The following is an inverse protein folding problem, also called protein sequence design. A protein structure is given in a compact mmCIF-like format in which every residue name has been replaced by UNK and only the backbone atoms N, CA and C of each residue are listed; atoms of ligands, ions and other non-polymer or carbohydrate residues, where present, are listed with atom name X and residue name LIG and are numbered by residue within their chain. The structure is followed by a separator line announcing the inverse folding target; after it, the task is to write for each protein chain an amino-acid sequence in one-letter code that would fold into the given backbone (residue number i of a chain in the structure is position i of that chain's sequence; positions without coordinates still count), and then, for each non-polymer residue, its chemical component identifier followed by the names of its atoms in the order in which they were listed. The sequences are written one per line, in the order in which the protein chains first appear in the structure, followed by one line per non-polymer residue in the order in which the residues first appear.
data_IF_037237504520
#
_entry.id   IF_037237504520
#
_cell.length_a   1.000
_cell.length_b   1.000
_cell.length_c   1.000
_cell.angle_alpha   90.00
_cell.angle_beta   90.00
_cell.angle_gamma   90.00
#
_symmetry.space_group_name_H-M   'P 1'
#
loop_
_entity.id
_entity.type
_entity.pdbx_description
1 polymer ?
#
# COMPACT_ATOMS: atom_id res chain seq x y z
N UNK A 1 10.70 5.59 34.47
CA UNK A 1 10.27 3.66 33.82
C UNK A 1 10.57 3.95 32.08
N UNK A 2 11.98 2.88 32.34
CA UNK A 2 12.54 2.60 30.78
C UNK A 2 12.20 1.54 30.38
N UNK A 3 11.41 1.57 29.04
CA UNK A 3 11.54 0.60 28.42
C UNK A 3 12.30 -0.12 27.35
N UNK A 4 12.54 -1.33 27.86
CA UNK A 4 13.59 -1.91 27.37
C UNK A 4 13.28 -2.24 25.84
N UNK A 5 14.19 -1.73 24.76
CA UNK A 5 13.98 -2.13 23.36
C UNK A 5 14.13 -3.35 23.07
N UNK A 6 14.87 -4.43 23.65
CA UNK A 6 14.86 -5.98 23.47
C UNK A 6 13.79 -6.21 24.37
N UNK A 7 13.28 -5.26 25.17
CA UNK A 7 11.55 -6.46 25.56
C UNK A 7 10.43 -5.86 24.26
N UNK A 8 10.81 -5.05 24.12
CA UNK A 8 9.74 -4.68 22.59
C UNK A 8 9.65 -5.18 21.33
N UNK A 9 11.14 -5.58 21.35
CA UNK A 9 11.40 -6.91 20.22
C UNK A 9 10.83 -8.34 20.50
N UNK A 10 11.02 -8.70 21.22
CA UNK A 10 10.50 -9.81 21.55
C UNK A 10 9.32 -9.98 21.76
N UNK A 11 8.03 -8.60 22.24
CA UNK A 11 6.60 -8.34 21.91
C UNK A 11 6.02 -8.75 20.68
N UNK A 12 6.81 -7.69 19.88
CA UNK A 12 6.65 -7.60 18.53
C UNK A 12 7.00 -8.89 17.84
N UNK A 13 7.67 -9.75 18.00
CA UNK A 13 8.20 -10.88 17.53
C UNK A 13 6.91 -12.15 17.61
N UNK A 14 6.58 -11.84 18.98
CA UNK A 14 5.18 -12.74 19.28
C UNK A 14 4.24 -12.78 19.47
N UNK A 15 3.84 -11.39 18.60
CA UNK A 15 2.57 -10.95 18.34
C UNK A 15 2.53 -11.18 16.71
N UNK A 16 3.78 -11.14 16.04
CA UNK A 16 3.84 -11.62 14.96
C UNK A 16 4.02 -13.02 14.25
N UNK A 17 4.68 -13.86 14.78
CA UNK A 17 4.64 -15.15 15.44
C UNK A 17 3.74 -16.25 15.72
N UNK A 18 2.50 -15.54 16.71
CA UNK A 18 2.07 -15.98 17.30
C UNK A 18 2.33 -17.26 18.61
N UNK A 19 3.94 -17.24 18.57
CA UNK A 19 4.14 -18.36 19.34
C UNK A 19 5.73 -18.07 19.95
N UNK A 20 6.02 -18.31 20.83
CA UNK A 20 7.09 -17.86 21.89
C UNK A 20 8.34 -18.57 21.50
N UNK A 21 8.33 -19.82 20.80
CA UNK A 21 9.28 -20.62 20.08
C UNK A 21 9.71 -19.78 18.28
N UNK A 22 8.77 -19.72 17.88
CA UNK A 22 8.89 -19.21 16.91
C UNK A 22 9.39 -17.77 16.75
N UNK A 23 9.06 -17.00 17.49
CA UNK A 23 9.69 -15.72 17.81
C UNK A 23 11.21 -15.93 18.53
N UNK A 24 11.19 -17.09 19.22
CA UNK A 24 12.58 -17.12 19.77
C UNK A 24 14.05 -17.30 18.53
N UNK A 25 13.40 -18.39 17.50
CA UNK A 25 13.94 -18.71 16.31
C UNK A 25 14.24 -17.40 15.61
N UNK A 26 13.22 -16.85 15.49
CA UNK A 26 13.05 -15.18 14.68
C UNK A 26 14.27 -14.37 14.95
N UNK A 27 14.50 -14.36 16.60
CA UNK A 27 15.15 -13.39 17.44
C UNK A 27 16.90 -14.17 17.27
N UNK A 28 17.13 -15.40 17.34
CA UNK A 28 18.05 -15.75 17.38
C UNK A 28 18.41 -15.92 19.31
N UNK A 29 17.50 -16.42 19.30
CA UNK A 29 17.89 -16.36 21.18
C UNK A 29 17.04 -17.71 21.83
N UNK A 30 16.84 -18.64 23.22
CA UNK A 30 16.03 -19.12 23.39
C UNK A 30 14.54 -19.12 23.78
N UNK A 31 13.56 -19.66 24.16
CA UNK A 31 12.29 -19.57 24.33
C UNK A 31 12.10 -18.85 25.44
N UNK A 32 13.10 -19.32 26.84
CA UNK A 32 13.06 -18.79 27.96
C UNK A 32 13.34 -17.36 28.03
N UNK A 33 14.28 -16.83 27.13
CA UNK A 33 15.06 -15.54 27.27
C UNK A 33 13.84 -15.08 26.53
N UNK A 34 12.89 -15.19 25.80
CA UNK A 34 11.86 -14.44 25.03
C UNK A 34 10.81 -14.34 26.11
N UNK A 35 10.45 -15.15 26.68
CA UNK A 35 9.60 -15.36 27.99
C UNK A 35 9.83 -14.53 28.94
N UNK A 36 11.09 -14.11 29.57
CA UNK A 36 12.00 -13.88 30.40
C UNK A 36 11.34 -12.01 30.34
N UNK A 37 11.90 -11.63 28.52
CA UNK A 37 11.70 -10.30 28.79
C UNK A 37 10.37 -9.52 28.45
N UNK A 38 9.33 -10.58 28.29
CA UNK A 38 8.29 -10.42 28.09
C UNK A 38 7.70 -10.38 29.88
N UNK A 39 7.87 -11.15 30.70
CA UNK A 39 7.47 -11.10 31.76
C UNK A 39 7.96 -9.74 32.20
N UNK A 40 9.45 -9.10 31.99
CA UNK A 40 10.20 -8.48 32.84
C UNK A 40 9.21 -6.61 32.05
N UNK A 41 8.81 -6.89 30.96
CA UNK A 41 7.85 -5.85 30.13
C UNK A 41 6.45 -5.68 30.78
N UNK A 42 6.24 -6.81 30.87
CA UNK A 42 4.58 -6.91 31.89
C UNK A 42 4.87 -6.29 33.45
N UNK A 43 5.48 -6.64 33.74
CA UNK A 43 6.22 -6.50 35.16
C UNK A 43 6.32 -4.58 35.58
N UNK A 44 6.93 -4.38 34.16
CA UNK A 44 7.55 -2.79 34.59
C UNK A 44 6.20 -1.83 33.42
N UNK A 45 5.35 -2.30 33.03
CA UNK A 45 4.13 -1.78 32.37
C UNK A 45 2.41 -2.29 33.23
N UNK A 46 3.09 -2.77 34.19
CA UNK A 46 1.58 -3.46 35.29
C UNK A 46 0.81 -3.87 34.69
N UNK A 47 0.59 -4.80 33.29
CA UNK A 47 -0.19 -4.94 32.89
C UNK A 47 0.12 -6.27 32.02
N UNK A 48 -0.62 -7.57 31.72
CA UNK A 48 -0.77 -8.74 30.76
C UNK A 48 -0.55 -8.30 29.36
N UNK A 49 0.11 -8.95 28.70
CA UNK A 49 0.61 -8.42 27.44
C UNK A 49 -0.33 -8.93 26.62
N UNK A 50 0.14 -10.79 26.99
CA UNK A 50 -0.24 -11.76 25.67
C UNK A 50 -1.54 -13.02 26.83
N UNK A 51 -2.67 -13.52 26.38
CA UNK A 51 -3.49 -14.41 26.75
C UNK A 51 -2.73 -15.65 26.90
N UNK A 52 -2.97 -16.35 28.37
CA UNK A 52 -2.74 -17.58 28.40
C UNK A 52 -3.46 -18.93 28.23
N UNK A 53 -3.28 -19.11 26.97
CA UNK A 53 -3.60 -19.87 26.02
C UNK A 53 -3.05 -21.66 25.59
N UNK A 54 -3.34 -22.62 25.51
CA UNK A 54 -2.41 -23.77 24.78
C UNK A 54 -2.99 -23.61 23.41
N UNK A 55 -1.23 -22.92 22.93
CA UNK A 55 -0.70 -23.18 21.57
C UNK A 55 -1.01 -22.17 20.66
N UNK A 56 -1.51 -21.06 20.58
CA UNK A 56 -1.50 -19.88 20.38
C UNK A 56 -0.96 -18.49 21.36
N UNK A 57 -0.18 -17.45 21.14
CA UNK A 57 -0.23 -16.36 21.95
C UNK A 57 -0.78 -15.55 21.39
N UNK A 58 -2.01 -14.85 21.44
CA UNK A 58 -2.64 -13.48 21.12
C UNK A 58 -2.57 -12.42 22.24
N UNK A 59 -2.31 -11.42 21.61
CA UNK A 59 -2.14 -10.48 22.41
C UNK A 59 -3.73 -9.71 23.41
N UNK A 60 -3.41 -9.52 24.36
CA UNK A 60 -4.64 -8.58 25.03
C UNK A 60 -4.94 -7.60 24.51
N UNK A 61 -6.25 -6.85 24.97
CA UNK A 61 -6.11 -5.55 25.18
C UNK A 61 -5.45 -4.80 25.26
N UNK A 62 -4.39 -4.61 26.33
CA UNK A 62 -3.23 -3.95 26.56
C UNK A 62 -2.21 -4.50 25.40
N UNK A 63 -1.78 -5.17 25.23
CA UNK A 63 -0.83 -6.08 24.12
C UNK A 63 -1.17 -5.50 22.84
N UNK A 64 -3.19 -5.59 22.26
CA UNK A 64 -3.02 -4.74 20.97
C UNK A 64 -2.85 -3.78 21.24
N UNK A 65 -3.23 -2.50 22.41
CA UNK A 65 -2.78 -1.21 22.59
C UNK A 65 -1.07 -0.69 22.70
N UNK A 66 -0.26 -1.30 23.25
CA UNK A 66 0.84 -1.42 23.07
C UNK A 66 1.92 -1.83 21.94
N UNK A 67 1.28 -2.43 20.57
CA UNK A 67 1.76 -2.58 19.46
C UNK A 67 2.32 -1.60 18.48
N UNK A 68 1.31 -0.81 18.31
CA UNK A 68 1.57 0.24 17.70
C UNK A 68 2.63 1.77 18.33
N UNK A 69 2.34 1.24 19.53
CA UNK A 69 4.10 2.13 20.07
C UNK A 69 5.15 1.24 19.74
N UNK A 70 5.28 -0.13 20.45
CA UNK A 70 6.26 -0.57 20.41
C UNK A 70 6.52 -0.65 18.94
N UNK A 71 6.63 -0.65 17.86
CA UNK A 71 7.03 -0.76 16.61
C UNK A 71 7.31 0.92 16.31
N UNK A 72 6.61 1.79 16.54
CA UNK A 72 7.08 3.14 16.26
C UNK A 72 8.48 3.45 17.14
N UNK A 73 8.73 3.15 18.55
CA UNK A 73 9.76 2.95 19.41
C UNK A 73 11.24 2.03 18.55
N UNK A 74 11.04 0.75 18.00
CA UNK A 74 11.81 -0.09 17.41
C UNK A 74 12.31 0.89 16.00
N UNK A 75 10.97 1.32 15.23
CA UNK A 75 11.53 1.81 14.07
C UNK A 75 12.71 3.14 14.43
N UNK A 76 11.89 4.00 15.43
CA UNK A 76 13.03 5.55 15.74
C UNK A 76 14.53 4.75 16.45
N UNK A 77 14.22 3.87 16.98
CA UNK A 77 15.77 3.36 17.38
C UNK A 77 16.74 2.90 16.67
N UNK A 78 16.38 2.10 15.27
CA UNK A 78 16.88 1.67 14.44
C UNK A 78 17.23 2.75 13.37
N UNK A 79 15.72 4.04 13.48
CA UNK A 79 16.62 4.99 12.45
C UNK A 79 17.64 5.71 13.12
N UNK A 80 17.66 5.87 14.53
CA UNK A 80 18.81 6.45 15.41
C UNK A 80 19.89 5.63 14.94
N UNK A 81 19.92 4.41 15.19
CA UNK A 81 21.24 3.76 14.42
C UNK A 81 21.93 3.89 12.85
N UNK A 82 20.88 4.17 12.50
CA UNK A 82 21.53 4.60 10.89
C UNK A 82 21.90 5.76 10.74
N UNK A 83 21.12 6.90 11.68
CA UNK A 83 21.19 8.43 11.73
C UNK A 83 23.30 8.43 11.87
N UNK A 84 23.58 7.49 12.61
CA UNK A 84 25.26 7.88 13.13
C UNK A 84 25.70 6.54 12.10
N UNK A 85 25.03 5.81 11.24
CA UNK A 85 26.57 5.00 10.44
C UNK A 85 25.96 5.27 9.24
N UNK A 86 26.98 6.36 8.89
CA UNK A 86 27.23 6.64 7.24
C UNK A 86 27.67 5.80 6.71
N UNK A 87 26.58 4.69 6.50
CA UNK A 87 27.15 3.79 5.51
C UNK A 87 26.04 4.12 4.35
N UNK A 88 26.87 4.31 3.21
CA UNK A 88 26.25 3.62 1.61
C UNK A 88 25.11 2.65 1.67
N UNK A 89 24.10 2.97 1.87
CA UNK A 89 22.79 2.05 1.70
C UNK A 89 21.66 2.38 1.37
N UNK A 90 21.12 0.68 0.15
CA UNK A 90 20.38 1.02 -0.50
C UNK A 90 19.01 1.68 -0.08
N UNK A 91 18.92 2.84 -1.14
CA UNK A 91 17.62 3.47 -1.65
C UNK A 91 16.01 2.54 -0.84
N UNK A 92 15.66 2.73 0.12
CA UNK A 92 14.29 1.46 0.23
C UNK A 92 13.12 2.52 0.02
N UNK A 93 12.66 1.73 -1.00
CA UNK A 93 11.25 2.18 -1.35
C UNK A 93 10.18 1.27 -1.58
N UNK A 94 8.95 1.87 -0.48
CA UNK A 94 8.04 0.87 -0.16
C UNK A 94 6.78 0.88 -1.60
N UNK A 95 6.32 -0.03 -1.87
CA UNK A 95 5.14 -0.40 -2.86
C UNK A 95 4.30 -1.18 -2.09
N UNK A 96 2.85 -1.23 -2.64
CA UNK A 96 2.21 -2.46 -1.82
C UNK A 96 1.96 -3.29 -3.00
N UNK A 97 2.28 -4.47 -2.25
CA UNK A 97 2.04 -5.63 -3.38
C UNK A 97 3.12 -5.90 -4.49
N UNK A 98 3.12 -7.11 -4.95
CA UNK A 98 4.20 -7.18 -6.49
C UNK A 98 3.27 -7.25 -7.81
N UNK A 99 1.96 -6.98 -7.74
CA UNK A 99 1.37 -6.76 -9.00
C UNK A 99 0.53 -5.30 -9.17
N UNK A 100 1.17 -4.44 -8.51
CA UNK A 100 0.21 -2.63 -9.03
C UNK A 100 1.27 -1.71 -9.85
N UNK A 101 0.92 -1.14 -9.76
CA UNK A 101 1.37 0.20 -10.70
C UNK A 101 3.04 0.87 -10.46
N UNK A 102 2.82 0.60 -9.35
CA UNK A 102 3.63 1.38 -8.64
C UNK A 102 5.41 0.18 -8.73
N UNK A 103 4.86 -1.04 -8.38
CA UNK A 103 6.08 -2.08 -8.83
C UNK A 103 6.57 -1.96 -9.91
N UNK A 104 5.66 -1.85 -11.04
CA UNK A 104 6.19 -1.62 -12.29
C UNK A 104 7.10 -0.10 -12.76
N UNK A 105 6.54 0.70 -11.90
CA UNK A 105 7.20 2.35 -12.35
C UNK A 105 8.55 2.16 -11.51
N UNK A 106 8.81 1.21 -10.18
CA UNK A 106 9.78 0.75 -9.49
C UNK A 106 10.79 0.18 -10.97
N UNK A 107 10.05 -0.81 -11.20
CA UNK A 107 11.24 -1.88 -12.15
C UNK A 107 11.51 -1.19 -13.89
N UNK A 108 10.68 -0.02 -14.05
CA UNK A 108 10.97 0.63 -15.16
C UNK A 108 12.12 1.88 -14.60
N UNK A 109 12.23 2.50 -13.19
CA UNK A 109 12.99 3.14 -12.51
C UNK A 109 14.65 2.14 -12.92
N UNK A 110 14.29 0.89 -12.22
CA UNK A 110 15.36 0.39 -12.09
C UNK A 110 16.41 0.20 -13.44
N UNK A 111 15.52 -0.47 -14.36
CA UNK A 111 15.95 -0.74 -15.73
C UNK A 111 16.59 0.49 -16.65
N UNK A 112 15.92 1.69 -15.71
CA UNK A 112 16.86 2.58 -16.58
C UNK A 112 18.32 2.99 -15.43
N UNK A 113 18.35 3.11 -14.51
CA UNK A 113 19.18 3.08 -13.51
C UNK A 113 19.65 2.31 -13.26
N UNK A 114 20.77 1.10 -13.75
CA UNK A 114 21.30 0.03 -13.55
C UNK A 114 21.89 0.13 -12.42
N UNK A 115 22.69 1.10 -12.35
CA UNK A 115 23.66 1.34 -10.91
C UNK A 115 23.27 2.24 -9.74
N UNK A 116 21.77 2.45 -9.62
CA UNK A 116 20.89 2.76 -8.20
C UNK A 116 21.11 1.49 -7.16
N UNK A 117 21.82 1.76 -6.30
CA UNK A 117 21.56 1.13 -4.80
C UNK A 117 20.22 1.42 -4.54
N UNK A 118 19.04 0.81 -5.07
CA UNK A 118 17.99 0.99 -4.79
C UNK A 118 17.34 -0.66 -4.34
N UNK A 119 16.34 -0.10 -3.33
CA UNK A 119 15.66 -1.74 -2.83
C UNK A 119 14.59 -1.74 -2.71
N UNK A 120 13.54 -2.46 -3.13
CA UNK A 120 12.54 -2.28 -3.16
C UNK A 120 11.57 -3.12 -2.00
N UNK A 121 10.95 -2.35 -1.44
CA UNK A 121 10.22 -3.12 0.09
C UNK A 121 8.85 -3.01 -0.14
N UNK A 122 8.06 -4.60 -0.21
CA UNK A 122 7.12 -4.64 -0.59
C UNK A 122 5.95 -4.62 0.91
N UNK A 123 5.18 -4.12 0.67
CA UNK A 123 4.28 -3.74 2.12
C UNK A 123 2.79 -4.24 1.26
N UNK A 124 2.20 -4.78 2.45
CA UNK A 124 0.84 -5.12 2.19
C UNK A 124 -0.58 -4.82 3.28
N UNK A 125 -1.20 -5.61 3.33
CA UNK A 125 -2.62 -4.36 3.70
C UNK A 125 -2.36 -4.10 5.23
N UNK A 126 -1.47 -4.86 5.82
CA UNK A 126 -1.60 -4.86 7.06
C UNK A 126 -0.48 -3.88 8.02
N UNK A 127 0.80 -3.79 6.77
CA UNK A 127 1.45 -3.02 6.96
C UNK A 127 1.99 -2.20 5.59
N UNK A 128 1.12 -1.11 5.53
CA UNK A 128 1.49 -0.04 4.33
C UNK A 128 2.40 0.71 4.54
N UNK A 129 2.77 0.93 2.76
CA UNK A 129 3.53 1.33 2.27
C UNK A 129 3.83 3.10 3.04
N UNK A 130 2.68 3.72 3.50
CA UNK A 130 2.84 4.44 4.26
C UNK A 130 2.77 4.69 5.90
N UNK A 131 2.61 3.25 6.44
CA UNK A 131 3.03 2.85 7.55
C UNK A 131 4.46 3.03 7.88
N UNK A 132 5.29 1.67 6.52
CA UNK A 132 6.89 1.69 6.67
C UNK A 132 7.34 2.82 6.40
N UNK A 133 7.37 4.07 5.43
CA UNK A 133 7.71 5.46 5.65
C UNK A 133 7.19 6.29 6.84
N UNK A 134 5.86 6.23 7.86
CA UNK A 134 5.77 6.98 9.15
C UNK A 134 7.06 6.56 9.96
N UNK A 135 6.89 5.11 9.77
CA UNK A 135 8.10 4.52 11.19
C UNK A 135 9.30 4.58 10.32
N UNK A 136 9.89 5.12 9.59
CA UNK A 136 11.35 5.55 9.23
C UNK A 136 12.14 4.03 8.52
N UNK A 137 11.05 2.94 8.09
CA UNK A 137 11.36 1.59 7.94
C UNK A 137 12.26 1.89 6.41
N UNK A 138 11.29 3.09 5.70
CA UNK A 138 11.87 2.81 4.14
C UNK A 138 11.91 4.79 3.85
N UNK A 139 12.25 4.81 3.01
CA UNK A 139 12.84 6.12 2.28
C UNK A 139 12.26 6.99 1.88
N UNK A 140 11.32 6.02 0.96
CA UNK A 140 10.18 6.85 0.26
C UNK A 140 9.58 5.63 0.15
N UNK A 141 8.01 5.56 -0.29
CA UNK A 141 6.73 5.33 -0.20
C UNK A 141 5.94 5.80 -1.69
N UNK A 142 5.31 4.52 -2.87
CA UNK A 142 4.32 4.42 -3.11
C UNK A 142 3.34 4.37 -2.97
N UNK A 143 1.82 5.13 -2.85
CA UNK A 143 1.14 5.47 -2.01
C UNK A 143 0.05 6.49 -2.57
N UNK A 144 -1.27 6.44 -2.05
CA UNK A 144 -2.34 7.91 -2.34
C UNK A 144 -1.50 8.72 -1.01
N UNK A 145 -1.66 9.72 -1.51
CA UNK A 145 -1.64 11.04 -0.26
C UNK A 145 -2.34 11.30 0.49
N UNK A 146 -3.19 11.18 0.11
CA UNK A 146 -4.31 11.87 1.17
C UNK A 146 -5.14 10.28 1.72
N UNK A 147 -6.69 10.69 2.79
CA UNK A 147 -7.36 9.18 3.18
C UNK A 147 -6.70 8.46 4.02
N UNK A 148 -7.17 7.63 4.36
CA UNK A 148 -6.38 6.40 5.29
C UNK A 148 -7.07 6.69 6.98
N UNK A 149 -6.56 5.46 7.69
CA UNK A 149 -7.20 5.72 9.26
C UNK A 149 -6.29 6.96 9.92
N UNK A 150 -4.93 7.12 9.64
CA UNK A 150 -4.30 7.58 9.70
C UNK A 150 -3.79 9.00 9.07
N UNK A 151 -3.41 10.25 9.40
CA UNK A 151 -2.91 11.06 8.80
C UNK A 151 -1.33 11.00 8.50
N UNK A 152 -0.46 11.67 7.31
CA UNK A 152 0.13 11.86 7.06
C UNK A 152 1.15 12.46 7.99
N UNK A 153 2.49 12.37 8.71
CA UNK A 153 3.02 13.65 9.28
C UNK A 153 3.15 14.80 8.64
N UNK A 154 3.17 16.20 8.68
CA UNK A 154 3.41 17.41 8.33
C UNK A 154 4.68 17.64 7.33
N UNK A 155 5.41 16.92 7.83
CA UNK A 155 6.56 16.88 7.32
C UNK A 155 6.93 15.88 6.03
N UNK A 156 6.19 14.85 5.36
CA UNK A 156 6.22 14.31 4.62
C UNK A 156 5.65 15.52 3.64
N UNK A 157 6.48 15.16 2.34
CA UNK A 157 6.73 15.48 1.01
C UNK A 157 5.87 14.38 0.43
N UNK A 158 4.84 15.37 -0.77
CA UNK A 158 4.15 14.38 -1.99
C UNK A 158 4.88 14.78 -3.39
N UNK A 159 4.99 13.85 -4.26
CA UNK A 159 4.85 14.43 -5.57
C UNK A 159 3.95 13.19 -6.31
N UNK A 160 3.31 14.00 -7.77
CA UNK A 160 2.39 13.19 -8.22
C UNK A 160 3.13 12.16 -8.85
N UNK A 161 3.12 10.34 -9.42
CA UNK A 161 3.72 9.26 -9.61
C UNK A 161 3.38 8.68 -11.27
N UNK A 162 1.96 8.19 -10.62
CA UNK A 162 0.74 7.95 -11.64
C UNK A 162 -0.28 7.75 -11.16
N UNK A 163 -1.35 7.87 -12.06
CA UNK A 163 -2.85 7.81 -12.00
C UNK A 163 -3.11 6.64 -12.96
N UNK A 164 -3.14 5.84 -11.96
CA UNK A 164 -3.68 4.25 -11.98
C UNK A 164 -5.43 4.18 -12.81
N UNK A 165 -5.52 4.35 -14.19
CA UNK A 165 -7.14 3.92 -14.14
C UNK A 165 -7.60 2.69 -14.22
N UNK A 166 -8.86 3.12 -13.55
CA UNK A 166 -9.83 1.79 -13.22
C UNK A 166 -10.20 1.34 -14.80
N UNK A 167 -10.41 -0.06 -14.81
CA UNK A 167 -10.82 -1.22 -15.46
C UNK A 167 -12.18 -2.03 -15.03
N UNK A 168 -12.98 -2.28 -15.45
CA UNK A 168 -14.11 -3.05 -15.02
C UNK A 168 -13.75 -4.40 -15.78
N UNK A 169 -13.96 -5.27 -14.40
CA UNK A 169 -13.86 -7.20 -14.90
C UNK A 169 -14.79 -7.56 -14.43
N UNK A 170 -15.74 -8.46 -15.73
CA UNK A 170 -16.71 -9.00 -15.87
C UNK A 170 -16.56 -10.48 -16.36
N UNK A 171 -17.30 -11.35 -15.68
CA UNK A 171 -17.91 -13.02 -16.55
C UNK A 171 -18.09 -13.05 -17.93
N UNK A 172 -17.74 -13.75 -18.88
CA UNK A 172 -17.92 -13.81 -20.13
C UNK A 172 -19.89 -13.36 -20.57
N UNK A 173 -20.80 -14.27 -19.43
CA UNK A 173 -21.26 -13.97 -19.60
C UNK A 173 -22.45 -12.80 -19.11
N UNK A 174 -21.95 -11.93 -18.67
CA UNK A 174 -22.23 -10.67 -18.01
C UNK A 174 -22.72 -9.73 -19.30
N UNK A 175 -23.80 -9.39 -19.11
CA UNK A 175 -24.57 -8.33 -20.14
C UNK A 175 -23.52 -7.27 -20.45
N UNK A 176 -22.66 -6.83 -20.15
CA UNK A 176 -21.29 -5.85 -20.47
C UNK A 176 -20.33 -6.60 -21.07
N UNK A 177 -20.27 -8.06 -21.14
CA UNK A 177 -19.32 -8.80 -21.64
C UNK A 177 -18.77 -8.42 -23.30
N UNK A 178 -19.49 -8.04 -24.50
CA UNK A 178 -19.22 -7.83 -25.65
C UNK A 178 -18.68 -6.74 -25.68
N UNK A 179 -18.43 -5.77 -24.98
CA UNK A 179 -17.80 -4.19 -24.66
C UNK A 179 -16.30 -4.80 -24.75
N UNK A 180 -15.49 -3.28 -25.01
CA UNK A 180 -14.17 -2.76 -25.07
C UNK A 180 -14.55 -1.71 -23.70
N UNK A 181 -15.25 -0.87 -23.83
CA UNK A 181 -15.22 0.12 -22.77
C UNK A 181 -16.49 0.18 -22.81
N UNK A 182 -16.87 0.86 -21.42
CA UNK A 182 -18.07 1.35 -21.38
C UNK A 182 -18.41 2.50 -20.01
N UNK A 183 -19.41 3.91 -20.32
CA UNK A 183 -19.38 4.98 -20.05
C UNK A 183 -19.57 4.59 -18.25
N UNK A 184 -18.80 5.66 -17.48
CA UNK A 184 -19.37 5.69 -16.11
C UNK A 184 -20.77 5.83 -15.36
N UNK A 185 -21.33 6.45 -16.28
CA UNK A 185 -22.85 6.73 -16.01
C UNK A 185 -23.50 5.27 -16.02
N UNK A 186 -23.47 4.34 -16.94
CA UNK A 186 -23.85 2.70 -17.36
C UNK A 186 -23.95 1.85 -16.12
N UNK A 187 -22.28 1.99 -14.83
CA UNK A 187 -22.35 1.32 -14.12
C UNK A 187 -22.99 1.58 -13.19
N UNK A 188 -23.27 2.76 -13.07
CA UNK A 188 -24.25 3.40 -11.94
C UNK A 188 -25.33 3.10 -11.28
N UNK A 189 -25.44 2.76 -10.72
CA UNK A 189 -26.81 1.82 -9.57
C UNK A 189 -26.27 0.80 -9.32
N UNK A 190 -25.50 -0.19 -10.37
CA UNK A 190 -25.19 -1.39 -10.31
C UNK A 190 -24.02 -1.21 -9.21
N UNK A 191 -24.14 -2.58 -8.14
CA UNK A 191 -23.32 -2.74 -7.20
C UNK A 191 -21.79 -3.16 -7.57
N UNK A 192 -20.27 -3.13 -7.20
CA UNK A 192 -19.69 -3.40 -7.45
C UNK A 192 -18.66 -4.00 -6.17
N UNK A 193 -18.23 -5.37 -6.72
CA UNK A 193 -17.48 -6.50 -5.36
C UNK A 193 -16.54 -6.12 -5.63
N UNK A 194 -15.64 -5.37 -3.96
CA UNK A 194 -14.26 -5.44 -3.88
C UNK A 194 -14.30 -5.35 -2.16
N UNK A 195 -14.39 -6.51 -1.95
CA UNK A 195 -14.02 -7.11 -0.36
C UNK A 195 -12.94 -6.26 0.00
N UNK A 196 -12.29 -5.87 -0.47
CA UNK A 196 -10.08 -5.78 0.09
C UNK A 196 -10.76 -3.95 0.69
N UNK A 197 -12.02 -3.40 -0.08
CA UNK A 197 -12.33 -1.51 0.81
C UNK A 197 -13.05 -2.17 2.15
N UNK A 198 -13.25 -3.09 2.95
CA UNK A 198 -13.88 -3.38 4.09
C UNK A 198 -12.66 -2.89 5.26
N UNK A 199 -11.63 -3.32 4.76
CA UNK A 199 -10.14 -2.58 5.68
C UNK A 199 -10.23 -1.48 5.41
N UNK A 200 -10.13 -0.23 6.79
CA UNK A 200 -10.07 0.86 6.76
C UNK A 200 -8.31 1.23 6.12
N UNK A 201 -8.31 1.90 5.10
CA UNK A 201 -7.14 2.08 4.34
C UNK A 201 -7.32 3.54 3.62
N UNK A 202 -6.33 4.02 3.01
CA UNK A 202 -6.54 5.03 1.91
C UNK A 202 -6.75 4.38 0.74
N UNK A 203 -7.23 3.29 0.45
CA UNK A 203 -7.42 2.46 -0.95
C UNK A 203 -9.32 2.58 -0.44
N UNK A 204 -9.41 1.89 0.44
CA UNK A 204 -10.99 1.83 1.13
C UNK A 204 -11.45 3.39 1.14
N UNK A 205 -11.21 4.51 1.14
CA UNK A 205 -11.11 5.71 0.93
C UNK A 205 -11.35 6.20 -0.19
N UNK A 206 -10.54 5.98 -1.19
CA UNK A 206 -10.84 6.13 -2.30
C UNK A 206 -11.92 5.77 -2.99
N UNK A 207 -12.31 4.58 -2.51
CA UNK A 207 -13.59 4.04 -3.43
C UNK A 207 -14.92 4.19 -2.45
N UNK A 208 -14.28 4.83 -1.26
CA UNK A 208 -15.55 5.65 -0.84
C UNK A 208 -16.37 6.86 -1.37
N UNK A 209 -14.99 7.73 -1.74
CA UNK A 209 -15.02 8.95 -2.57
C UNK A 209 -15.23 8.77 -4.13
N UNK A 210 -15.28 7.61 -4.70
CA UNK A 210 -15.48 7.34 -5.58
C UNK A 210 -17.09 6.72 -5.77
N UNK A 211 -17.59 6.08 -5.14
CA UNK A 211 -19.21 5.93 -4.86
C UNK A 211 -19.71 7.01 -4.80
N UNK A 212 -19.47 7.96 -3.64
CA UNK A 212 -20.13 8.91 -3.74
C UNK A 212 -20.03 10.21 -5.22
N UNK A 213 -19.30 9.93 -5.65
CA UNK A 213 -19.01 11.00 -6.86
C UNK A 213 -19.71 10.29 -8.09
N UNK A 214 -19.99 8.93 -8.03
CA UNK A 214 -20.32 8.26 -9.42
C UNK A 214 -21.69 7.61 -9.30
N UNK A 215 -22.18 7.42 -8.14
CA UNK A 215 -23.39 6.36 -7.56
C UNK A 215 -23.19 5.15 -7.63
N UNK A 216 -22.30 4.54 -7.80
CA UNK A 216 -21.92 2.99 -7.33
C UNK A 216 -21.62 2.61 -6.62
N UNK A 217 -22.44 1.55 -5.83
CA UNK A 217 -22.63 0.57 -4.47
C UNK A 217 -20.80 0.07 -4.67
N UNK A 218 -20.20 0.18 -3.51
CA UNK A 218 -19.35 -0.58 -3.19
C UNK A 218 -19.45 -1.85 -2.13
N UNK A 219 -19.59 -3.27 -3.10
CA UNK A 219 -19.75 -3.86 -1.88
C UNK A 219 -18.68 -4.32 -1.39
N UNK A 220 -18.84 -4.14 -0.04
CA UNK A 220 -17.68 -5.01 0.50
C UNK A 220 -17.65 -6.50 1.18
N UNK A 221 -18.58 -7.26 0.74
CA UNK A 221 -18.73 -8.11 1.71
C UNK A 221 -18.37 -8.92 1.17
N UNK A 222 -17.57 -9.71 2.12
CA UNK A 222 -16.65 -11.55 2.02
C UNK A 222 -15.92 -11.44 2.33
N UNK A 223 -15.02 -12.24 2.06
CA UNK A 223 -13.80 -12.35 2.90
C UNK A 223 -12.34 -11.53 1.76
N UNK A 224 -11.46 -11.37 2.49
CA UNK A 224 -10.13 -10.91 1.37
C UNK A 224 -9.65 -11.77 1.13
N UNK A 225 -9.71 -11.58 -0.26
CA UNK A 225 -9.06 -12.94 -1.67
C UNK A 225 -7.89 -12.34 -2.34
N UNK A 226 -6.87 -13.30 -2.38
CA UNK A 226 -6.34 -12.96 -3.71
C UNK A 226 -7.13 -12.64 -4.99
N UNK A 227 -6.11 -11.81 -5.75
CA UNK A 227 -6.86 -11.40 -6.91
C UNK A 227 -7.31 -12.63 -8.08
N UNK A 228 -6.25 -13.73 -8.06
CA UNK A 228 -6.71 -14.66 -8.79
C UNK A 228 -8.00 -15.67 -8.64
N UNK A 229 -8.13 -15.51 -7.37
CA UNK A 229 -9.54 -15.89 -6.54
C UNK A 229 -10.80 -15.09 -6.74
N UNK A 230 -10.49 -13.74 -6.90
CA UNK A 230 -11.21 -12.96 -7.49
C UNK A 230 -11.68 -12.90 -8.39
N UNK A 231 -10.81 -13.22 -9.56
CA UNK A 231 -10.95 -13.40 -10.97
C UNK A 231 -11.90 -14.94 -11.63
N UNK A 232 -10.94 -15.63 -10.45
CA UNK A 232 -12.24 -17.12 -10.73
C UNK A 232 -13.76 -17.07 -10.39
N UNK A 233 -13.93 -15.74 -9.33
CA UNK A 233 -15.44 -15.93 -8.71
C UNK A 233 -15.97 -14.99 -9.81
N UNK A 234 -14.97 -13.92 -10.53
CA UNK A 234 -15.92 -13.33 -11.95
C UNK A 234 -16.32 -14.26 -13.46
N UNK A 235 -14.96 -14.85 -13.25
CA UNK A 235 -15.13 -15.81 -14.25
C UNK A 235 -16.62 -16.70 -13.93
N UNK A 236 -16.97 -17.37 -13.16
CA UNK A 236 -18.04 -17.93 -12.94
C UNK A 236 -19.74 -17.26 -12.26
N UNK A 237 -19.24 -16.09 -12.51
CA UNK A 237 -20.70 -15.10 -12.84
C UNK A 237 -21.11 -14.60 -13.91
N UNK A 238 -22.37 -14.51 -14.00
CA UNK A 238 -23.06 -13.71 -15.35
C UNK A 238 -23.67 -11.93 -14.56
N UNK A 239 -23.03 -12.15 -13.22
CA UNK A 239 -23.79 -10.76 -12.36
C UNK A 239 -22.80 -10.02 -11.88
N UNK A 240 -21.79 -10.71 -11.13
CA UNK A 240 -20.47 -10.21 -10.28
C UNK A 240 -19.53 -9.12 -11.56
N UNK A 241 -19.32 -7.99 -10.81
CA UNK A 241 -18.51 -7.44 -10.99
C UNK A 241 -17.15 -6.64 -10.24
N UNK A 242 -16.42 -6.82 -10.50
CA UNK A 242 -14.86 -6.00 -9.82
C UNK A 242 -14.07 -5.09 -11.04
N UNK A 243 -13.66 -4.20 -9.72
CA UNK A 243 -12.73 -2.91 -10.53
C UNK A 243 -10.98 -3.52 -10.59
N UNK A 244 -10.52 -3.48 -11.67
CA UNK A 244 -8.79 -3.35 -11.80
C UNK A 244 -8.06 -2.28 -11.96
N UNK A 245 -6.91 -1.84 -11.49
CA UNK A 245 -5.76 -1.27 -11.98
C UNK A 245 -5.43 -2.05 -13.97
N UNK A 246 -4.99 -0.73 -14.17
CA UNK A 246 -3.94 -0.80 -15.53
C UNK A 246 -2.26 -1.62 -15.22
N UNK A 247 -2.12 -1.28 -14.12
CA UNK A 247 -0.96 -1.81 -13.45
C UNK A 247 -1.33 -3.08 -13.20
N UNK A 248 -0.12 -3.59 -13.75
CA UNK A 248 -0.06 -5.16 -12.36
C UNK A 248 -0.50 -6.23 -13.07
N UNK A 249 -0.42 -7.66 -12.57
CA UNK A 249 -1.04 -8.95 -13.65
C UNK A 249 -2.03 -9.51 -13.44
N UNK A 250 -3.13 -8.99 -13.36
CA UNK A 250 -4.44 -9.42 -13.40
C UNK A 250 -4.40 -10.27 -14.44
N UNK A 251 -4.34 -11.72 -13.37
CA UNK A 251 -4.53 -13.15 -13.90
C UNK A 251 -5.64 -13.41 -14.97
N UNK A 252 -5.21 -13.43 -16.82
CA UNK A 252 -5.68 -13.51 -17.27
C UNK A 252 -6.80 -15.18 -17.17
N UNK A 253 -7.37 -15.12 -17.61
CA UNK A 253 -9.01 -16.02 -17.46
C UNK A 253 -9.75 -15.52 -18.63
N UNK A 254 -9.55 -17.19 -19.57
CA UNK A 254 -10.59 -16.78 -20.92
C UNK A 254 -12.39 -16.46 -20.64
N UNK A 255 -12.65 -16.74 -19.41
CA UNK A 255 -13.86 -16.17 -19.35
C UNK A 255 -14.07 -14.72 -18.47
N UNK A 256 -12.90 -14.02 -18.66
CA UNK A 256 -13.18 -12.39 -17.91
C UNK A 256 -12.75 -11.95 -18.83
N UNK A 257 -13.70 -10.93 -18.91
CA UNK A 257 -13.41 -9.72 -19.80
C UNK A 257 -13.34 -8.26 -18.80
N UNK A 258 -12.77 -7.62 -19.30
CA UNK A 258 -11.40 -6.16 -18.85
C UNK A 258 -12.41 -5.09 -19.92
N UNK A 259 -12.78 -4.56 -19.07
CA UNK A 259 -13.60 -3.07 -19.83
C UNK A 259 -12.69 -1.47 -19.45
N UNK A 260 -12.68 -0.92 -20.20
CA UNK A 260 -12.17 0.88 -19.43
C UNK A 260 -13.51 1.16 -19.76
N UNK A 261 -13.06 1.89 -18.41
CA UNK A 261 -14.05 2.97 -17.81
C UNK A 261 -13.97 4.09 -18.52
N UNK A 262 -14.78 4.46 -18.79
CA UNK A 262 -14.98 6.27 -19.64
C UNK A 262 -15.75 7.09 -19.18
N UNK A 263 -15.71 8.43 -19.59
CA UNK A 263 -16.33 9.50 -19.09
C UNK A 263 -17.08 9.36 -17.97
N UNK A 264 -16.21 10.02 -17.07
CA UNK A 264 -14.77 9.81 -16.67
C UNK A 264 -14.10 8.69 -16.85
N UNK A 265 -13.28 8.73 -17.00
CA UNK A 265 -12.16 6.86 -16.47
C UNK A 265 -12.01 7.60 -15.34
N UNK A 266 -12.32 7.14 -14.37
CA UNK A 266 -11.63 7.14 -12.70
C UNK A 266 -10.46 6.58 -12.66
N UNK A 267 -9.22 7.28 -11.68
CA UNK A 267 -7.87 6.97 -11.62
C UNK A 267 -7.58 6.64 -10.11
N UNK A 268 -7.02 5.77 -9.91
CA UNK A 268 -6.38 5.76 -8.64
C UNK A 268 -4.73 6.72 -8.82
N UNK A 269 -4.58 7.68 -7.51
CA UNK A 269 -3.78 8.51 -7.50
C UNK A 269 -2.54 8.11 -6.93
N UNK A 270 -1.79 7.60 -7.20
CA UNK A 270 -0.42 7.01 -6.65
C UNK A 270 0.65 8.31 -7.01
N UNK A 271 0.59 8.46 -5.59
CA UNK A 271 2.18 9.92 -5.28
C UNK A 271 3.50 9.09 -4.71
N UNK A 272 4.27 9.70 -4.89
CA UNK A 272 5.75 9.70 -4.48
C UNK A 272 5.92 9.85 -3.37
N UNK A 273 5.81 9.29 -1.72
CA UNK A 273 5.97 9.92 -0.48
C UNK A 273 7.36 10.30 -0.21
N UNK A 274 7.91 11.21 0.50
CA UNK A 274 8.91 11.10 1.30
C UNK A 274 9.21 12.02 2.37
N UNK A 275 9.84 11.68 3.81
CA UNK A 275 10.35 12.82 4.70
C UNK A 275 10.98 14.03 4.07
N UNK A 276 10.43 15.13 4.27
CA UNK A 276 11.49 16.30 3.77
C UNK A 276 12.53 16.80 4.47
N UNK A 277 13.13 16.00 5.28
CA UNK A 277 14.19 15.99 5.90
C UNK A 277 15.36 14.52 5.43
N UNK A 278 14.94 13.96 4.38
CA UNK A 278 15.58 12.75 4.03
C UNK A 278 16.50 13.58 3.41
N UNK A 279 17.66 12.44 3.62
CA UNK A 279 19.31 13.31 3.01
C UNK A 279 19.91 12.27 2.46
N UNK A 280 19.28 11.16 1.76
CA UNK A 280 19.21 9.65 1.30
C UNK A 280 19.55 10.27 -0.68
N UNK A 281 21.36 10.35 -1.02
CA UNK A 281 21.72 10.88 -2.25
C UNK A 281 20.45 10.15 -3.36
N UNK A 282 20.52 8.97 -3.10
CA UNK A 282 19.63 8.16 -4.39
C UNK A 282 18.01 8.82 -4.15
N UNK A 283 17.37 9.50 -3.37
CA UNK A 283 16.19 10.10 -3.27
C UNK A 283 15.87 11.22 -3.99
N UNK A 284 16.94 12.24 -4.59
CA UNK A 284 16.55 13.03 -5.58
C UNK A 284 16.89 12.69 -7.25
N UNK A 285 17.40 11.45 -7.52
CA UNK A 285 17.34 10.98 -8.77
C UNK A 285 15.91 10.33 -8.86
N UNK A 286 15.64 9.88 -7.60
CA UNK A 286 14.36 8.83 -7.59
C UNK A 286 13.43 10.20 -8.22
N UNK A 287 13.20 10.86 -7.46
CA UNK A 287 11.71 12.26 -7.38
C UNK A 287 12.15 12.85 -8.89
N UNK A 288 13.09 13.24 -9.33
CA UNK A 288 13.21 13.63 -11.03
C UNK A 288 13.10 12.58 -11.97
N UNK A 289 13.45 11.07 -11.69
CA UNK A 289 12.76 10.35 -12.61
C UNK A 289 11.35 10.38 -12.34
N UNK A 290 10.42 10.21 -11.28
CA UNK A 290 9.28 10.36 -11.43
C UNK A 290 8.49 11.60 -11.92
N UNK A 291 9.06 12.87 -11.57
CA UNK A 291 8.23 13.84 -12.32
C UNK A 291 8.61 14.14 -13.61
N UNK A 292 9.59 13.49 -14.10
CA UNK A 292 10.15 13.66 -15.52
C UNK A 292 8.85 12.60 -16.15
N UNK A 293 8.59 11.17 -15.76
CA UNK A 293 7.88 10.09 -16.92
C UNK A 293 6.44 10.85 -16.34
N UNK A 294 6.09 11.79 -15.49
CA UNK A 294 4.43 11.69 -14.78
C UNK A 294 3.63 12.03 -16.11
N UNK A 295 3.11 11.67 -16.23
CA UNK A 295 2.00 12.10 -17.27
C UNK A 295 0.49 12.97 -16.79
N UNK A 296 1.02 14.47 -17.04
CA UNK A 296 0.11 15.11 -16.63
C UNK A 296 -1.14 15.40 -17.66
N UNK A 297 -1.05 14.72 -18.79
CA UNK A 297 -2.25 15.07 -19.84
C UNK A 297 -3.23 14.23 -19.65
N UNK A 298 -3.07 12.98 -18.88
CA UNK A 298 -4.49 11.63 -18.78
C UNK A 298 -5.28 12.62 -17.19
N UNK A 299 -3.97 13.55 -16.38
CA UNK A 299 -4.86 13.93 -15.45
C UNK A 299 -6.01 15.19 -15.78
N UNK A 300 -6.13 15.48 -17.07
CA UNK A 300 -7.34 16.64 -17.41
C UNK A 300 -8.29 15.55 -17.69
N UNK A 301 -8.37 14.02 -18.35
CA UNK A 301 -9.69 13.47 -18.95
C UNK A 301 -10.07 12.36 -17.70
N UNK A 302 -9.24 12.29 -16.50
CA UNK A 302 -9.26 11.21 -15.26
C UNK A 302 -9.93 12.19 -14.13
N UNK A 303 -10.95 11.03 -13.27
CA UNK A 303 -11.33 11.97 -12.62
C UNK A 303 -10.93 11.11 -11.02
N UNK A 304 -10.08 11.53 -10.01
CA UNK A 304 -9.55 11.94 -9.18
C UNK A 304 -10.22 12.35 -7.77
N UNK A 305 -10.25 11.95 -6.79
CA UNK A 305 -10.82 11.97 -5.58
C UNK A 305 -10.58 13.94 -5.22
N UNK A 306 -11.63 14.56 -4.93
CA UNK A 306 -11.44 15.91 -4.66
C UNK A 306 -9.75 16.45 -3.87
N UNK A 307 -9.59 15.96 -2.64
CA UNK A 307 -8.39 15.97 -1.94
C UNK A 307 -7.18 16.08 -2.87
N UNK A 308 -7.12 15.03 -3.78
CA UNK A 308 -5.94 14.65 -4.64
C UNK A 308 -5.74 15.54 -5.75
N UNK A 309 -6.67 16.00 -6.02
CA UNK A 309 -6.92 16.93 -7.12
C UNK A 309 -5.62 17.82 -7.41
N UNK A 310 -5.64 18.49 -6.13
CA UNK A 310 -4.47 19.97 -6.18
C UNK A 310 -2.85 19.10 -6.47
N UNK A 311 -2.67 18.31 -6.09
CA UNK A 311 -1.45 17.36 -6.50
C UNK A 311 -1.01 16.84 -8.17
N UNK A 312 -2.16 16.21 -8.28
CA UNK A 312 -1.96 15.75 -9.74
C UNK A 312 -2.75 16.65 -10.76
N UNK A 313 -3.01 17.56 -10.63
CA UNK A 313 -3.88 18.35 -11.75
C UNK A 313 -3.37 19.72 -11.78
N UNK A 314 -2.15 20.83 -11.05
CA UNK A 314 -1.83 21.98 -10.89
C UNK A 314 -0.78 21.66 -12.11
N UNK A 315 -0.80 23.00 -13.21
CA UNK A 315 0.18 23.04 -13.92
C UNK A 315 1.53 23.54 -13.35
N UNK A 316 2.52 22.46 -13.31
CA UNK A 316 3.57 22.98 -13.07
C UNK A 316 4.41 24.13 -14.66
N UNK A 317 5.27 24.82 -14.06
CA UNK A 317 5.21 25.72 -15.56
C UNK A 317 6.91 24.65 -16.24
N UNK A 318 6.63 25.15 -17.54
CA UNK A 318 7.06 24.96 -18.92
C UNK A 318 6.91 24.03 -19.51
N UNK A 319 6.53 23.56 -20.72
CA UNK A 319 6.87 22.84 -21.83
C UNK A 319 7.91 22.15 -22.05
N UNK A 320 8.12 20.47 -21.30
CA UNK A 320 8.64 19.22 -21.81
C UNK A 320 7.59 18.46 -22.37
N UNK A 321 7.95 17.76 -23.76
CA UNK A 321 7.16 16.75 -24.10
C UNK A 321 7.32 15.51 -23.90
N UNK A 322 5.71 15.21 -22.91
CA UNK A 322 5.97 13.52 -22.11
C UNK A 322 5.84 12.41 -23.36
N UNK A 323 6.83 11.61 -22.92
CA UNK A 323 6.75 10.50 -24.09
C UNK A 323 5.80 9.60 -23.56
N UNK A 324 5.18 8.79 -23.64
CA UNK A 324 4.37 7.67 -23.41
C UNK A 324 5.30 6.67 -22.61
N UNK A 325 4.68 6.39 -21.44
CA UNK A 325 5.24 4.97 -21.07
C UNK A 325 5.30 3.92 -21.67
N UNK A 326 5.75 2.66 -22.62
CA UNK A 326 5.48 1.70 -22.67
C UNK A 326 5.51 0.35 -21.97
N UNK A 327 4.35 0.79 -21.98
CA UNK A 327 3.69 -0.78 -21.30
C UNK A 327 3.51 -1.88 -22.82
N UNK A 328 4.40 -3.02 -22.44
CA UNK A 328 3.66 -4.30 -23.49
C UNK A 328 2.58 -4.59 -23.39
N UNK A 329 1.79 -4.43 -24.28
CA UNK A 329 0.29 -5.12 -24.51
C UNK A 329 0.21 -6.62 -24.39
#
# INVERSE_FOLDING_TARGET
MDLDLAALRAFVAVVEEEQFGHAAAVLGISQQAVSKRIAKLESQLGAVLFERGHGSSSPTGAGARLLPHARALLAGADAAVRAVREQVRPLRVAVLGKRVAATDLMEFYLARHPHSDTEIVISNVITTSREALRSGQVDAALARAHGGPVALPADIVAAPAYLEPLYLLVGKDHPFAGRSTIALREIAGHPVWVPGAAVPSEWADFYRDFSAFSGIPIDTRGRLESLAQIVERIADSSSLMTFTGDGGLTPWHPNVRRLMIVDPTPAYPLALLWAAGNRHPGLAHLVEHVADNYNRDIAASCWVPEADRALFTVPGGADRPSAPLPFPG
#
